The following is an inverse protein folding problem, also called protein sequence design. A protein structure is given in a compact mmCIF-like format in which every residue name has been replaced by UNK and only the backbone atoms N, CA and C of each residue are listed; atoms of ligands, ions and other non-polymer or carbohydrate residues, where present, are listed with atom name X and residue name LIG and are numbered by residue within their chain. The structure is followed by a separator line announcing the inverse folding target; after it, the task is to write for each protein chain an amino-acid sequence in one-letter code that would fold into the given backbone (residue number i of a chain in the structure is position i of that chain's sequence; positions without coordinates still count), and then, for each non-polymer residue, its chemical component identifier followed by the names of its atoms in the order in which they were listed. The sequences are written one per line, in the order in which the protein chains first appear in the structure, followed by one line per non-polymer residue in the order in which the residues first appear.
data_IF_134659644607
#
_entry.id   IF_134659644607
#
_cell.length_a   1.000
_cell.length_b   1.000
_cell.length_c   1.000
_cell.angle_alpha   90.00
_cell.angle_beta   90.00
_cell.angle_gamma   90.00
#
_symmetry.space_group_name_H-M   'P 1'
#
loop_
_entity.id
_entity.type
_entity.pdbx_description
1 polymer ?
#
# COMPACT_ATOMS: atom_id res chain seq x y z
N UNK A 1 -17.90 25.55 4.67
CA UNK A 1 -18.35 25.77 6.04
C UNK A 1 -16.86 26.38 6.19
N UNK A 2 -16.54 27.18 7.33
CA UNK A 2 -15.77 27.87 7.88
C UNK A 2 -15.32 27.28 9.38
N UNK A 3 -14.27 25.86 9.83
CA UNK A 3 -13.32 25.54 10.36
C UNK A 3 -11.97 25.76 10.51
N UNK A 4 -11.83 26.29 12.21
CA UNK A 4 -10.41 26.29 12.64
C UNK A 4 -9.38 25.22 12.15
N UNK A 5 -8.48 24.97 11.13
CA UNK A 5 -7.83 24.03 11.16
C UNK A 5 -6.77 24.17 12.45
N UNK A 6 -6.60 23.30 13.32
CA UNK A 6 -5.32 22.96 14.67
C UNK A 6 -4.19 22.90 13.60
N UNK A 7 -3.75 22.68 12.17
CA UNK A 7 -2.64 22.24 11.79
C UNK A 7 -2.02 23.37 11.06
N UNK A 8 -2.48 24.10 10.56
CA UNK A 8 -2.30 25.59 9.90
C UNK A 8 -2.73 27.01 10.68
N UNK A 9 -3.15 26.68 11.70
CA UNK A 9 -3.87 27.76 13.14
C UNK A 9 -4.75 28.78 12.02
N UNK A 10 -5.13 28.35 11.01
CA UNK A 10 -6.51 29.43 10.46
C UNK A 10 -7.83 28.82 10.16
N UNK A 11 -8.34 30.06 10.12
CA UNK A 11 -9.98 29.30 9.52
C UNK A 11 -9.47 28.69 7.76
N UNK A 12 -9.57 27.77 8.19
CA UNK A 12 -10.48 27.11 7.00
C UNK A 12 -11.62 26.89 5.68
N UNK A 13 -11.69 27.00 4.79
CA UNK A 13 -12.74 26.66 3.97
C UNK A 13 -13.03 25.35 3.26
N UNK A 14 -13.56 23.81 3.83
CA UNK A 14 -13.74 23.11 2.98
C UNK A 14 -14.88 23.53 1.89
N UNK A 15 -14.51 23.84 0.89
CA UNK A 15 -16.15 23.58 -0.29
C UNK A 15 -16.09 22.57 -0.59
N UNK A 16 -15.32 21.62 -0.86
CA UNK A 16 -15.80 20.15 -1.37
C UNK A 16 -16.27 19.23 -0.01
N UNK A 17 -17.13 18.78 0.56
CA UNK A 17 -17.37 17.36 1.24
C UNK A 17 -17.52 16.42 0.07
N UNK A 18 -16.34 15.56 -0.13
CA UNK A 18 -16.75 14.45 -0.98
C UNK A 18 -17.83 13.49 -0.61
N UNK A 19 -18.39 13.41 -1.29
CA UNK A 19 -19.78 12.59 -1.29
C UNK A 19 -19.78 11.53 -2.18
N UNK A 20 -19.46 10.04 -2.21
CA UNK A 20 -19.24 8.86 -2.57
C UNK A 20 -20.95 9.60 -3.60
N UNK A 21 -20.81 9.07 -5.10
CA UNK A 21 -21.61 9.46 -6.39
C UNK A 21 -21.88 7.67 -6.78
N UNK A 22 -23.21 7.59 -6.37
CA UNK A 22 -22.96 6.39 -7.20
C UNK A 22 -24.11 6.63 -8.76
N UNK A 23 -23.11 6.29 -9.93
CA UNK A 23 -23.37 7.24 -10.89
C UNK A 23 -23.59 5.80 -11.93
N UNK A 24 -25.03 6.43 -12.57
CA UNK A 24 -25.88 5.18 -13.54
C UNK A 24 -24.87 5.19 -14.43
N UNK A 25 -24.04 5.37 -15.14
CA UNK A 25 -22.74 5.29 -16.14
C UNK A 25 -21.24 5.75 -15.78
N UNK A 26 -20.21 4.85 -15.63
CA UNK A 26 -18.80 5.09 -15.67
C UNK A 26 -18.48 6.04 -16.62
N UNK A 27 -17.60 6.74 -15.47
CA UNK A 27 -16.71 7.76 -16.07
C UNK A 27 -15.60 7.28 -16.49
N UNK A 28 -15.30 6.96 -18.34
CA UNK A 28 -14.02 6.14 -18.87
C UNK A 28 -13.03 7.39 -19.56
N UNK A 29 -12.96 8.46 -18.99
CA UNK A 29 -12.48 9.81 -19.17
C UNK A 29 -11.17 9.58 -20.53
N UNK A 30 -12.38 9.69 -21.70
CA UNK A 30 -12.08 9.55 -23.04
C UNK A 30 -11.18 10.29 -23.71
N UNK A 31 -11.27 11.73 -23.11
CA UNK A 31 -10.21 12.64 -23.64
C UNK A 31 -8.42 12.36 -23.14
N UNK A 32 -8.96 11.69 -22.07
CA UNK A 32 -7.67 11.10 -21.36
C UNK A 32 -7.18 10.05 -21.97
N UNK A 33 -7.60 8.95 -21.96
CA UNK A 33 -7.54 7.61 -22.56
C UNK A 33 -8.29 6.89 -23.95
N UNK A 34 -7.90 7.86 -25.03
CA UNK A 34 -8.58 7.53 -26.22
C UNK A 34 -7.98 6.31 -26.47
N UNK A 35 -8.65 5.43 -27.84
CA UNK A 35 -8.11 4.03 -28.51
C UNK A 35 -7.48 4.74 -29.37
N UNK A 36 -6.98 5.56 -29.69
CA UNK A 36 -6.51 5.94 -31.39
C UNK A 36 -5.28 6.80 -30.92
N UNK A 37 -5.28 7.62 -29.50
CA UNK A 37 -3.66 8.16 -28.84
C UNK A 37 -2.85 7.80 -27.98
N UNK A 38 -1.66 8.34 -27.51
CA UNK A 38 -1.36 7.98 -26.32
C UNK A 38 -1.94 8.50 -24.61
N UNK A 39 -2.25 7.88 -24.16
CA UNK A 39 -2.61 8.56 -22.85
C UNK A 39 -1.97 10.09 -22.36
N UNK A 40 -2.99 11.40 -22.49
CA UNK A 40 -2.83 12.63 -22.63
C UNK A 40 -2.67 13.00 -20.60
N UNK A 41 -1.61 13.88 -19.97
CA UNK A 41 -1.70 14.09 -18.62
C UNK A 41 -1.97 15.58 -19.22
N UNK A 42 -3.09 16.13 -18.66
CA UNK A 42 -3.17 17.33 -18.87
C UNK A 42 -2.64 18.56 -17.43
N UNK A 43 -2.11 19.66 -17.20
CA UNK A 43 -1.58 19.94 -16.30
C UNK A 43 -2.46 20.90 -15.58
N UNK A 44 -3.72 20.67 -14.68
CA UNK A 44 -4.25 21.47 -13.78
C UNK A 44 -3.97 22.46 -13.59
N UNK A 45 -2.07 23.08 -13.13
CA UNK A 45 -2.02 23.84 -12.93
C UNK A 45 -2.06 24.31 -11.43
N UNK A 46 -2.37 23.16 -10.98
CA UNK A 46 -3.35 23.70 -9.21
C UNK A 46 -1.67 23.05 -8.06
N UNK A 47 -1.30 24.26 -7.40
CA UNK A 47 -0.73 24.03 -6.16
C UNK A 47 -0.90 23.28 -4.86
N UNK A 48 -0.80 22.16 -4.96
CA UNK A 48 -1.10 21.54 -3.77
C UNK A 48 -0.25 21.55 -2.17
N UNK A 49 -0.70 21.86 -1.14
CA UNK A 49 -0.41 22.39 -0.11
C UNK A 49 0.55 21.18 0.68
N UNK A 50 1.79 21.13 0.58
CA UNK A 50 2.85 20.36 1.24
C UNK A 50 2.08 20.02 3.22
N UNK A 51 1.07 18.99 3.32
CA UNK A 51 0.04 19.15 4.29
C UNK A 51 0.92 17.48 4.68
N UNK A 52 1.53 17.27 5.28
CA UNK A 52 2.31 15.79 5.92
C UNK A 52 1.66 15.57 7.14
N UNK A 53 0.94 14.16 6.77
CA UNK A 53 -0.30 13.52 7.56
C UNK A 53 0.23 13.76 9.11
N UNK A 54 -0.47 13.51 10.26
CA UNK A 54 0.15 13.36 11.44
C UNK A 54 0.23 12.13 11.86
N UNK A 55 0.12 11.44 11.28
CA UNK A 55 0.11 9.87 11.24
C UNK A 55 0.92 9.35 9.49
N UNK A 56 2.07 8.65 9.76
CA UNK A 56 2.93 7.99 9.06
C UNK A 56 3.36 6.39 9.11
N UNK A 57 2.67 5.56 8.24
CA UNK A 57 3.17 4.38 7.99
C UNK A 57 4.04 3.84 6.88
N UNK A 58 4.79 2.61 7.16
CA UNK A 58 5.52 2.17 5.87
C UNK A 58 4.62 1.27 5.93
N UNK A 59 4.30 1.02 4.54
CA UNK A 59 3.96 -0.41 3.73
C UNK A 59 5.94 -1.17 3.40
N UNK A 60 6.10 -1.96 3.80
CA UNK A 60 7.42 -2.50 3.22
C UNK A 60 7.03 -3.77 2.12
N UNK A 61 7.86 -4.00 1.27
CA UNK A 61 7.81 -4.48 -0.04
C UNK A 61 9.16 -5.85 -0.06
N UNK A 62 9.71 -6.14 0.63
CA UNK A 62 11.25 -6.50 0.91
C UNK A 62 10.39 -8.30 0.33
N UNK A 63 9.58 -8.75 1.19
CA UNK A 63 9.29 -10.12 0.13
C UNK A 63 8.77 -10.51 -0.48
N UNK A 64 8.45 -9.26 -1.32
CA UNK A 64 7.99 -9.10 -2.27
C UNK A 64 9.02 -8.58 -3.71
N UNK A 65 8.94 -7.26 -3.40
CA UNK A 65 9.38 -6.39 -4.89
C UNK A 65 10.93 -6.87 -4.76
N UNK A 66 11.41 -6.60 -3.29
CA UNK A 66 12.89 -6.54 -2.97
C UNK A 66 13.51 -7.93 -3.68
N UNK A 67 12.59 -8.93 -3.16
CA UNK A 67 13.29 -10.46 -3.39
C UNK A 67 13.60 -10.41 -5.31
N UNK A 68 12.50 -10.21 -5.86
CA UNK A 68 13.02 -9.97 -7.28
C UNK A 68 14.03 -9.71 -8.03
N UNK A 69 15.03 -8.55 -7.32
CA UNK A 69 15.76 -8.14 -7.47
C UNK A 69 17.21 -9.07 -6.81
N UNK A 70 17.05 -10.31 -6.43
CA UNK A 70 18.12 -11.07 -6.18
C UNK A 70 18.14 -12.35 -5.91
N UNK A 71 18.70 -13.18 -5.61
CA UNK A 71 18.89 -14.62 -5.41
C UNK A 71 17.36 -14.94 -4.38
N UNK A 72 16.41 -15.85 -4.44
CA UNK A 72 15.42 -15.39 -3.72
C UNK A 72 15.71 -16.36 -2.08
N UNK A 73 15.43 -15.76 -1.42
CA UNK A 73 15.64 -15.95 0.28
C UNK A 73 15.38 -17.02 0.67
N UNK A 74 15.80 -18.30 1.65
CA UNK A 74 15.63 -18.85 2.56
C UNK A 74 14.23 -18.77 3.20
N UNK A 75 13.84 -19.63 3.46
CA UNK A 75 12.98 -19.45 4.68
C UNK A 75 13.36 -18.42 6.15
N UNK A 76 14.46 -19.50 6.30
CA UNK A 76 15.41 -19.12 7.67
C UNK A 76 15.73 -17.30 7.42
N UNK A 77 16.37 -16.73 6.37
CA UNK A 77 16.44 -15.31 6.21
C UNK A 77 15.10 -14.59 5.73
N UNK A 78 13.85 -15.11 5.67
CA UNK A 78 12.66 -14.25 5.56
C UNK A 78 12.23 -13.64 6.68
N UNK A 79 12.34 -15.24 7.43
CA UNK A 79 12.17 -15.36 9.17
C UNK A 79 12.83 -13.89 9.93
N UNK A 80 14.44 -13.77 9.74
CA UNK A 80 15.50 -13.04 10.62
C UNK A 80 15.13 -11.21 10.26
N UNK A 81 14.52 -11.37 8.60
CA UNK A 81 14.44 -9.98 8.14
C UNK A 81 13.22 -10.01 8.75
N UNK A 82 11.96 -10.41 8.77
CA UNK A 82 10.47 -10.05 9.34
C UNK A 82 11.06 -9.64 10.63
N UNK A 83 11.56 -10.31 11.63
CA UNK A 83 12.15 -9.88 12.92
C UNK A 83 12.71 -8.39 12.98
N UNK A 84 13.35 -8.25 11.84
CA UNK A 84 14.05 -7.12 11.85
C UNK A 84 13.34 -5.96 11.39
N UNK A 85 12.16 -6.06 10.77
CA UNK A 85 11.24 -5.24 10.61
C UNK A 85 10.33 -5.09 11.64
N UNK A 86 10.07 -5.90 12.24
CA UNK A 86 9.09 -5.67 14.10
C UNK A 86 9.86 -5.21 14.95
N UNK A 87 10.78 -5.54 14.90
CA UNK A 87 12.14 -4.67 15.56
C UNK A 87 12.11 -3.06 15.42
N UNK A 88 12.66 -2.44 14.16
CA UNK A 88 12.40 -1.36 13.26
C UNK A 88 11.33 -0.61 13.54
N UNK A 89 9.91 -1.20 13.03
CA UNK A 89 8.93 -0.54 13.26
C UNK A 89 8.50 -0.80 14.64
N UNK A 90 8.86 -0.80 15.73
CA UNK A 90 8.56 -0.78 16.69
C UNK A 90 7.65 -0.43 17.50
N UNK A 91 7.23 -0.28 18.88
CA UNK A 91 5.92 -0.60 19.31
C UNK A 91 4.67 0.07 18.98
N UNK A 92 4.87 0.62 18.16
CA UNK A 92 3.95 1.78 17.03
C UNK A 92 3.26 1.31 15.61
N UNK A 93 4.15 -0.01 15.89
CA UNK A 93 3.92 -0.39 14.20
C UNK A 93 4.09 0.72 13.66
N UNK A 94 4.86 1.20 12.90
CA UNK A 94 5.44 2.27 12.16
C UNK A 94 5.90 1.63 10.78
N UNK A 95 6.42 0.20 10.24
CA UNK A 95 6.60 -0.79 9.79
C UNK A 95 5.15 -1.22 9.61
N UNK A 96 3.84 -1.10 9.04
CA UNK A 96 2.73 -1.48 9.50
C UNK A 96 1.75 -2.65 8.63
N UNK A 97 2.60 -2.83 7.78
CA UNK A 97 2.81 -4.29 6.41
C UNK A 97 4.02 -4.87 5.85
N UNK A 98 4.01 -5.74 5.57
CA UNK A 98 4.75 -6.46 4.99
C UNK A 98 4.14 -7.60 3.93
N UNK A 99 4.10 -7.00 2.94
CA UNK A 99 4.07 -7.58 1.47
C UNK A 99 5.10 -9.05 1.28
N UNK A 100 4.33 -10.58 0.84
CA UNK A 100 4.74 -11.69 0.74
C UNK A 100 4.39 -12.49 -0.80
N UNK A 101 5.02 -13.07 -1.38
CA UNK A 101 4.95 -13.91 -2.32
C UNK A 101 4.05 -14.84 -1.62
N UNK A 102 3.27 -15.80 -2.26
CA UNK A 102 2.56 -16.75 -2.32
C UNK A 102 2.45 -18.37 -3.30
N UNK A 103 3.37 -17.90 -4.20
CA UNK A 103 3.26 -18.78 -5.41
C UNK A 103 4.59 -20.04 -5.03
N UNK A 104 5.33 -20.01 -4.52
CA UNK A 104 6.33 -21.43 -4.40
C UNK A 104 5.89 -21.68 -2.75
N UNK A 105 6.30 -23.19 -2.83
CA UNK A 105 5.61 -23.79 -1.61
C UNK A 105 6.74 -22.55 -0.27
N UNK A 106 8.21 -22.62 -0.56
CA UNK A 106 9.19 -21.60 -0.13
C UNK A 106 8.47 -20.25 0.62
N UNK A 107 7.79 -19.71 -0.20
CA UNK A 107 6.97 -18.65 -0.18
C UNK A 107 6.19 -18.64 1.16
N UNK A 108 4.92 -19.51 0.57
CA UNK A 108 4.15 -20.17 1.89
C UNK A 108 4.90 -20.65 3.11
N UNK A 109 6.00 -21.25 3.08
CA UNK A 109 6.37 -21.85 4.37
C UNK A 109 7.58 -20.42 5.02
N UNK A 110 7.79 -19.73 4.34
CA UNK A 110 8.48 -18.67 4.96
C UNK A 110 6.62 -17.78 5.46
N UNK A 111 5.83 -17.76 5.24
CA UNK A 111 4.85 -16.81 5.43
C UNK A 111 4.42 -17.98 6.52
N UNK A 112 4.10 -19.10 6.90
CA UNK A 112 3.14 -19.60 8.42
C UNK A 112 4.75 -19.93 9.50
N UNK A 113 6.00 -19.53 9.09
CA UNK A 113 6.81 -19.47 9.73
C UNK A 113 7.17 -17.70 10.39
N UNK A 114 6.70 -16.69 9.47
CA UNK A 114 6.26 -15.33 9.79
C UNK A 114 5.24 -15.63 11.32
N UNK A 115 4.04 -16.16 10.45
CA UNK A 115 2.73 -15.70 11.40
C UNK A 115 3.29 -16.57 12.59
N UNK A 116 4.15 -17.71 12.78
CA UNK A 116 4.23 -18.24 13.79
C UNK A 116 5.00 -17.60 15.34
N UNK A 117 5.71 -16.56 14.44
CA UNK A 117 6.09 -15.51 15.68
C UNK A 117 4.92 -14.58 16.52
N UNK A 118 3.82 -14.50 15.71
CA UNK A 118 2.43 -14.01 16.90
C UNK A 118 2.81 -12.57 16.78
N UNK A 119 3.61 -11.89 16.25
CA UNK A 119 4.00 -10.68 16.15
C UNK A 119 1.99 -9.63 15.27
N UNK A 120 1.81 -8.70 16.07
CA UNK A 120 1.02 -7.97 15.72
C UNK A 120 1.52 -6.80 14.62
N UNK A 121 2.47 -6.43 14.56
CA UNK A 121 3.61 -5.68 13.17
C UNK A 121 4.60 -5.99 12.83
N UNK A 122 5.00 -6.04 11.35
CA UNK A 122 4.20 -5.56 10.14
C UNK A 122 2.93 -6.99 10.40
N UNK A 123 1.38 -6.47 9.86
CA UNK A 123 0.75 -7.01 9.62
C UNK A 123 1.39 -8.22 8.18
N UNK A 124 1.17 -9.01 8.21
CA UNK A 124 1.84 -10.12 6.37
C UNK A 124 0.44 -9.86 5.15
N UNK A 125 0.57 -9.73 4.64
CA UNK A 125 0.23 -9.28 3.40
C UNK A 125 0.31 -9.65 1.99
N UNK A 126 -0.30 -10.19 1.29
CA UNK A 126 0.09 -11.08 -0.14
C UNK A 126 -0.58 -10.51 -1.62
N UNK A 127 0.53 -10.73 -2.00
CA UNK A 127 0.39 -9.70 -3.25
C UNK A 127 -0.69 -11.10 -4.75
N UNK A 128 -1.58 -10.66 -5.13
CA UNK A 128 -1.84 -12.10 -6.07
C UNK A 128 -1.91 -11.24 -7.87
N UNK A 129 -2.10 -11.85 -8.45
CA UNK A 129 -2.43 -11.56 -9.71
C UNK A 129 -4.21 -11.62 -9.90
N UNK A 130 -4.61 -11.10 -10.83
CA UNK A 130 -6.08 -11.09 -11.24
C UNK A 130 -6.49 -11.99 -12.18
N UNK A 131 -6.33 -12.70 -11.59
CA UNK A 131 -6.73 -14.42 -12.13
C UNK A 131 -7.38 -15.38 -10.99
N UNK A 132 -8.73 -15.90 -11.63
CA UNK A 132 -9.14 -16.91 -10.62
C UNK A 132 -8.73 -17.76 -9.79
N UNK A 133 -7.63 -18.68 -10.18
CA UNK A 133 -6.27 -19.40 -9.43
C UNK A 133 -5.91 -18.53 -8.21
N UNK A 134 -5.63 -17.38 -8.95
CA UNK A 134 -4.19 -16.67 -7.72
C UNK A 134 -5.25 -16.67 -6.74
N UNK A 135 -6.93 -16.33 -6.17
CA UNK A 135 -7.63 -16.50 -5.52
C UNK A 135 -7.97 -17.52 -4.49
N UNK A 136 -7.31 -18.72 -5.25
CA UNK A 136 -7.15 -20.09 -4.30
C UNK A 136 -6.07 -20.00 -3.17
N UNK A 137 -4.96 -19.00 -3.18
CA UNK A 137 -3.58 -18.73 -2.68
C UNK A 137 -3.81 -18.07 -0.55
N UNK A 138 -5.64 -17.12 -1.29
CA UNK A 138 -5.69 -16.30 0.07
C UNK A 138 -6.34 -16.22 1.04
#
# INVERSE_FOLDING_TARGET
MLEFSKRTNTLEQYEYKYNLQDVANPNYYRLLYNYNEVPKIPFNHRHVPMSAPEQLWISDTTFRDGQQARTPYTVAQHVQLFKFLHELGGPKGIIRQAEFFLYSENDRAAVEACRALGYEFPEITSWIRATRKDFELV
#
